data_IF_493996283873
#
_entry.id   IF_493996283873
#
_cell.length_a   1.000
_cell.length_b   1.000
_cell.length_c   1.000
_cell.angle_alpha   90.00
_cell.angle_beta   90.00
_cell.angle_gamma   90.00
#
_symmetry.space_group_name_H-M   'P 1'
#
loop_
_entity.id
_entity.type
_entity.pdbx_description
1 polymer ?
#
# COMPACT_ATOMS: atom_id res chain seq x y z
N UNK A 1 -77.10 -10.41 19.03
CA UNK A 1 -76.80 -8.91 19.13
C UNK A 1 -74.99 -8.73 19.44
N UNK A 2 -74.45 -8.99 18.63
CA UNK A 2 -72.53 -9.15 19.17
C UNK A 2 -71.91 -8.10 18.14
N UNK A 3 -71.42 -7.00 18.61
CA UNK A 3 -70.54 -6.32 17.70
C UNK A 3 -69.36 -6.78 18.07
N UNK A 4 -68.67 -7.19 16.60
CA UNK A 4 -67.15 -7.31 16.24
C UNK A 4 -66.38 -5.80 16.05
N UNK A 5 -65.70 -5.55 16.81
CA UNK A 5 -64.38 -4.79 16.52
C UNK A 5 -63.43 -4.78 16.23
N UNK A 6 -63.17 -4.54 14.94
CA UNK A 6 -61.77 -5.42 14.18
C UNK A 6 -60.56 -3.79 14.35
N UNK A 7 -59.67 -4.00 15.60
CA UNK A 7 -58.43 -3.47 15.72
C UNK A 7 -57.51 -3.77 14.21
N UNK A 8 -57.53 -2.12 13.82
CA UNK A 8 -56.08 -2.25 12.63
C UNK A 8 -55.04 -1.92 13.25
N UNK A 9 -54.24 -3.15 13.21
CA UNK A 9 -52.85 -2.81 13.65
C UNK A 9 -51.49 -2.40 12.54
N UNK A 10 -51.52 -1.01 12.48
CA UNK A 10 -50.63 -0.13 12.12
C UNK A 10 -48.67 -0.92 11.83
N UNK A 11 -48.25 -1.80 11.39
CA UNK A 11 -47.13 -2.00 11.48
C UNK A 11 -46.20 -0.93 10.53
N UNK A 12 -45.84 -0.23 11.48
CA UNK A 12 -44.02 0.73 11.16
C UNK A 12 -43.43 -0.06 10.66
N UNK A 13 -43.43 -0.36 9.53
CA UNK A 13 -41.72 -1.38 8.78
C UNK A 13 -40.80 -0.10 8.58
N UNK A 14 -39.63 -0.02 10.18
CA UNK A 14 -38.51 0.44 9.69
C UNK A 14 -37.54 0.22 8.99
N UNK A 15 -37.38 1.23 7.81
CA UNK A 15 -36.39 0.62 6.24
C UNK A 15 -34.53 0.70 7.06
N UNK A 16 -34.76 -0.30 7.70
CA UNK A 16 -33.11 -0.17 7.75
C UNK A 16 -32.14 -0.12 6.24
N UNK A 17 -31.62 1.20 6.35
CA UNK A 17 -30.78 1.85 4.89
C UNK A 17 -29.58 0.83 5.44
N UNK A 18 -29.10 -0.63 5.09
CA UNK A 18 -27.94 -0.58 5.01
C UNK A 18 -26.62 0.11 4.16
N UNK A 19 -25.95 1.40 4.92
CA UNK A 19 -25.04 2.27 4.31
C UNK A 19 -23.73 1.37 3.85
N UNK A 20 -23.99 0.06 3.00
CA UNK A 20 -22.35 -0.88 2.21
C UNK A 20 -21.43 0.68 2.47
N UNK A 21 -20.66 0.08 3.61
CA UNK A 21 -19.35 0.77 3.66
C UNK A 21 -18.57 0.21 2.36
N UNK A 22 -17.95 0.30 1.59
CA UNK A 22 -17.37 0.27 0.27
C UNK A 22 -15.55 0.17 0.92
N UNK A 23 -15.35 -1.31 1.59
CA UNK A 23 -13.99 -1.10 1.81
C UNK A 23 -13.14 -1.17 0.50
N UNK A 24 -12.27 0.30 0.85
CA UNK A 24 -11.27 0.54 -0.69
C UNK A 24 -10.06 -0.53 -0.95
N UNK A 25 -10.46 -1.93 0.31
CA UNK A 25 -8.80 -2.84 0.73
C UNK A 25 -9.32 -3.70 0.32
N UNK A 26 -10.56 -4.30 -0.17
CA UNK A 26 -11.13 -5.65 -0.25
C UNK A 26 -10.19 -6.75 -1.56
N UNK A 27 -10.03 -5.39 -2.94
CA UNK A 27 -9.79 -6.53 -3.98
C UNK A 27 -8.05 -5.87 -4.65
N UNK A 28 -7.15 -5.13 -3.46
CA UNK A 28 -6.05 -4.86 -4.26
C UNK A 28 -5.10 -5.90 -3.60
N UNK A 29 -4.07 -6.03 -4.54
CA UNK A 29 -3.64 -7.28 -4.60
C UNK A 29 -1.51 -6.43 -4.39
N UNK A 30 -1.23 -7.08 -3.05
CA UNK A 30 0.23 -6.33 -2.91
C UNK A 30 0.09 -4.98 -1.69
N UNK A 31 0.83 -4.16 -1.84
CA UNK A 31 1.08 -2.83 -1.67
C UNK A 31 0.39 -1.54 -2.39
N UNK A 32 0.47 -0.09 -1.45
CA UNK A 32 -0.43 0.51 -1.49
C UNK A 32 0.75 1.67 -3.16
N UNK A 33 -0.32 2.22 -3.66
CA UNK A 33 0.73 2.54 -5.02
C UNK A 33 1.86 3.76 -4.07
N UNK A 34 2.92 2.96 -4.34
CA UNK A 34 4.44 3.70 -3.38
C UNK A 34 5.30 5.28 -3.75
N UNK A 35 4.36 5.64 -5.28
CA UNK A 35 5.03 7.02 -5.71
C UNK A 35 4.44 8.35 -5.21
N UNK A 36 4.59 9.08 -4.91
CA UNK A 36 4.44 10.01 -5.16
C UNK A 36 4.09 11.36 -6.42
N UNK A 37 3.72 10.75 -7.10
CA UNK A 37 3.71 11.67 -8.53
C UNK A 37 2.29 10.57 -9.76
N UNK A 38 1.42 11.40 -9.77
CA UNK A 38 0.70 10.76 -11.44
C UNK A 38 1.65 10.44 -12.21
N UNK A 39 1.10 8.86 -12.50
CA UNK A 39 1.55 8.11 -13.31
C UNK A 39 1.31 8.60 -15.37
N UNK A 40 0.40 9.25 -15.54
CA UNK A 40 0.19 10.04 -16.31
C UNK A 40 0.37 11.68 -16.81
N UNK A 41 0.86 12.29 -15.55
CA UNK A 41 1.10 13.42 -15.70
C UNK A 41 2.21 14.12 -15.19
N UNK A 42 2.63 13.45 -14.05
CA UNK A 42 4.09 13.23 -13.74
C UNK A 42 3.83 14.44 -12.63
N UNK A 43 2.74 14.99 -12.14
CA UNK A 43 2.32 16.11 -11.27
C UNK A 43 2.33 15.21 -9.85
N UNK A 44 2.80 15.84 -8.55
CA UNK A 44 2.84 15.54 -7.44
C UNK A 44 1.60 15.30 -6.95
N UNK A 45 1.26 14.31 -6.44
CA UNK A 45 -0.26 14.01 -5.70
C UNK A 45 -0.78 14.41 -4.74
N UNK A 46 -2.14 14.82 -4.76
CA UNK A 46 -2.47 16.20 -3.43
C UNK A 46 -1.92 17.40 -4.59
N UNK A 47 -1.56 17.79 -5.30
CA UNK A 47 -1.25 19.23 -6.04
C UNK A 47 -2.87 20.11 -6.72
N UNK A 48 -3.22 19.03 -6.87
CA UNK A 48 -4.46 19.65 -7.01
C UNK A 48 -6.06 18.73 -6.47
N UNK A 49 -5.87 18.47 -5.50
CA UNK A 49 -6.61 18.14 -4.18
C UNK A 49 -6.71 16.46 -4.06
N UNK A 50 -7.48 16.23 -3.31
CA UNK A 50 -7.30 14.54 -3.01
C UNK A 50 -7.29 13.20 -4.20
N UNK A 51 -6.42 12.75 -4.25
CA UNK A 51 -5.83 11.72 -5.62
C UNK A 51 -6.64 10.79 -5.98
N UNK A 52 -7.14 10.51 -7.01
CA UNK A 52 -8.11 10.05 -7.32
C UNK A 52 -7.48 8.02 -7.26
N UNK A 53 -7.53 7.53 -6.19
CA UNK A 53 -7.59 6.36 -6.27
C UNK A 53 -8.31 4.79 -6.82
N UNK A 54 -7.72 4.22 -7.66
CA UNK A 54 -8.03 3.28 -8.70
C UNK A 54 -7.54 1.87 -8.43
N UNK A 55 -8.25 0.74 -8.22
CA UNK A 55 -7.73 -0.84 -8.66
C UNK A 55 -7.93 -0.80 -10.10
N UNK A 56 -6.58 -1.23 -10.72
CA UNK A 56 -6.54 -1.61 -12.13
C UNK A 56 -5.62 -2.83 -11.97
N UNK A 57 -6.34 -4.09 -12.66
CA UNK A 57 -5.47 -4.96 -12.86
C UNK A 57 -5.02 -6.23 -11.15
N UNK A 58 -5.91 -5.78 -9.97
CA UNK A 58 -5.65 -6.01 -8.98
C UNK A 58 -4.78 -5.02 -8.15
N UNK A 59 -3.84 -3.96 -8.73
CA UNK A 59 -3.16 -3.10 -8.38
C UNK A 59 -3.46 -1.82 -8.15
N UNK A 60 -3.10 -1.18 -6.73
CA UNK A 60 -3.61 0.43 -6.67
C UNK A 60 -2.79 1.11 -7.59
N UNK A 61 -3.56 2.19 -7.99
CA UNK A 61 -2.95 3.34 -8.95
C UNK A 61 -3.63 4.46 -8.42
N UNK A 62 -2.71 5.78 -8.04
CA UNK A 62 -3.25 7.14 -7.37
C UNK A 62 -3.27 8.14 -8.87
N UNK A 63 -3.93 8.71 -9.04
CA UNK A 63 -3.72 9.58 -10.32
C UNK A 63 -4.51 11.28 -9.55
N UNK A 64 -3.85 12.62 -10.09
CA UNK A 64 -4.04 13.81 -9.67
C UNK A 64 -5.64 14.00 -10.02
N UNK A 65 -6.20 13.51 -11.24
CA UNK A 65 -7.62 13.72 -11.54
C UNK A 65 -7.71 12.78 -12.11
N UNK A 66 -9.43 12.50 -12.44
CA UNK A 66 -10.00 11.71 -12.95
C UNK A 66 -10.06 11.48 -14.70
N UNK A 67 -9.24 12.37 -15.19
CA UNK A 67 -9.31 12.73 -16.38
C UNK A 67 -7.85 12.04 -16.89
N UNK A 68 -6.71 11.36 -16.14
CA UNK A 68 -5.37 10.76 -16.23
C UNK A 68 -5.77 9.32 -16.15
N UNK A 69 -7.06 9.02 -15.26
CA UNK A 69 -7.57 7.85 -15.30
C UNK A 69 -7.76 6.76 -16.74
N UNK A 70 -8.68 7.55 -17.16
CA UNK A 70 -9.04 6.93 -18.37
C UNK A 70 -7.94 7.34 -19.53
N UNK A 71 -6.98 8.42 -19.47
CA UNK A 71 -5.58 7.80 -20.15
C UNK A 71 -4.60 6.60 -19.92
N UNK A 72 -4.80 6.82 -18.24
CA UNK A 72 -4.39 5.25 -17.91
C UNK A 72 -4.71 3.77 -18.40
N UNK A 73 -5.72 3.88 -18.44
CA UNK A 73 -6.65 2.76 -19.24
C UNK A 73 -6.64 2.53 -20.64
N UNK A 74 -6.36 3.46 -21.13
CA UNK A 74 -6.39 3.19 -22.95
C UNK A 74 -5.51 2.40 -23.35
N UNK A 75 -4.34 2.49 -22.54
CA UNK A 75 -3.04 1.63 -23.12
C UNK A 75 -2.83 0.95 -21.37
N UNK A 76 -3.18 -0.09 -20.50
CA UNK A 76 -3.02 -0.27 -19.24
C UNK A 76 -1.53 -0.95 -19.02
N UNK A 77 -0.95 -2.17 -20.26
CA UNK A 77 0.31 -2.36 -20.51
C UNK A 77 1.30 -1.26 -20.59
N UNK A 78 1.71 -0.75 -21.34
CA UNK A 78 2.47 0.33 -21.06
C UNK A 78 2.44 1.49 -19.94
N UNK A 79 1.44 1.78 -19.32
CA UNK A 79 1.26 2.41 -18.30
C UNK A 79 1.38 1.90 -17.21
N UNK A 80 1.57 0.56 -16.89
CA UNK A 80 1.86 -0.14 -16.08
C UNK A 80 3.97 -0.59 -16.14
N UNK A 81 3.94 -0.85 -17.19
CA UNK A 81 5.31 -0.43 -17.43
C UNK A 81 6.32 0.48 -16.93
N UNK A 82 5.66 1.68 -17.04
CA UNK A 82 6.18 2.99 -16.87
C UNK A 82 6.07 3.43 -15.67
N UNK A 83 5.00 2.59 -14.40
CA UNK A 83 4.88 2.41 -13.39
C UNK A 83 6.35 1.77 -12.26
N UNK A 84 6.43 0.65 -13.50
CA UNK A 84 7.10 -0.43 -12.75
C UNK A 84 8.80 -0.15 -13.04
N UNK A 85 8.99 0.30 -14.15
CA UNK A 85 10.21 1.20 -14.17
C UNK A 85 10.53 2.54 -12.71
N UNK A 86 9.51 3.17 -12.65
CA UNK A 86 9.73 3.90 -11.36
C UNK A 86 9.29 3.41 -10.09
N UNK A 87 9.17 2.33 -9.51
CA UNK A 87 8.96 1.60 -8.50
C UNK A 87 10.45 1.17 -8.19
N UNK A 88 11.26 0.41 -9.24
CA UNK A 88 12.04 -0.07 -9.34
C UNK A 88 13.46 0.81 -9.48
N UNK A 89 13.41 2.16 -10.17
CA UNK A 89 14.40 3.17 -9.92
C UNK A 89 13.87 3.70 -8.28
N UNK A 90 13.21 3.37 -7.15
CA UNK A 90 12.70 4.05 -5.93
C UNK A 90 13.09 3.27 -5.15
N UNK A 91 12.86 2.33 -5.52
CA UNK A 91 13.12 0.52 -4.28
C UNK A 91 13.70 -0.35 -4.11
N UNK A 92 14.98 -0.06 -5.45
CA UNK A 92 16.44 -0.75 -6.01
C UNK A 92 17.17 -0.30 -4.86
N UNK A 93 17.44 0.77 -4.55
CA UNK A 93 18.49 1.44 -3.64
C UNK A 93 18.15 1.10 -2.26
N UNK A 94 17.00 1.10 -1.79
CA UNK A 94 16.63 0.32 -0.44
C UNK A 94 16.51 -0.91 0.05
N UNK A 95 16.40 -1.40 -1.19
CA UNK A 95 15.79 -3.05 -1.36
C UNK A 95 17.12 -3.96 -0.40
N UNK A 96 16.41 -4.71 1.00
CA UNK A 96 16.92 -5.22 1.98
C UNK A 96 17.67 -6.53 1.69
N UNK A 97 17.91 -7.19 0.39
CA UNK A 97 18.24 -8.26 0.46
C UNK A 97 19.60 -8.26 -0.55
N UNK A 98 20.61 -9.01 -0.33
CA UNK A 98 21.34 -9.10 -1.59
C UNK A 98 21.09 -10.43 -2.28
N UNK A 99 20.27 -11.24 -1.78
CA UNK A 99 20.29 -12.22 -2.20
C UNK A 99 18.91 -12.67 -2.91
N UNK A 100 18.38 -13.82 -3.71
CA UNK A 100 16.98 -13.86 -4.56
C UNK A 100 16.22 -14.39 -3.27
N UNK A 101 15.22 -13.38 -2.94
CA UNK A 101 14.17 -13.94 -2.34
C UNK A 101 13.21 -15.06 -2.15
N UNK A 102 13.42 -15.61 -3.81
CA UNK A 102 12.86 -17.37 -3.52
C UNK A 102 14.25 -18.73 -3.29
N UNK A 103 15.36 -18.66 -3.94
CA UNK A 103 16.18 -19.30 -4.04
C UNK A 103 17.59 -18.99 -2.89
N UNK A 104 17.37 -17.96 -2.47
CA UNK A 104 18.86 -17.41 -1.35
C UNK A 104 20.21 -17.35 -1.51
N UNK A 105 20.31 -17.33 -3.62
CA UNK A 105 21.44 -16.89 -4.24
C UNK A 105 22.06 -16.13 -4.43
N UNK A 106 23.03 -15.51 -4.10
CA UNK A 106 23.29 -14.06 -4.24
C UNK A 106 22.71 -13.53 -5.53
N UNK A 107 22.61 -11.86 -5.05
CA UNK A 107 22.07 -11.59 -6.83
C UNK A 107 23.09 -10.80 -7.24
N UNK A 108 23.49 -10.92 -8.48
CA UNK A 108 24.47 -11.07 -9.51
C UNK A 108 24.39 -9.75 -10.53
N UNK A 109 24.64 -9.44 -11.38
CA UNK A 109 24.67 -8.43 -12.09
C UNK A 109 23.35 -8.46 -13.25
N UNK A 110 23.04 -9.90 -13.47
CA UNK A 110 21.90 -10.50 -14.03
C UNK A 110 20.51 -10.72 -13.30
N UNK A 111 21.17 -10.19 -12.41
CA UNK A 111 19.32 -10.10 -11.73
C UNK A 111 18.11 -9.44 -12.02
N UNK A 112 17.22 -10.37 -11.91
CA UNK A 112 15.71 -9.90 -12.61
C UNK A 112 15.31 -8.89 -11.43
N UNK A 113 14.61 -8.06 -12.05
CA UNK A 113 13.72 -6.73 -11.05
C UNK A 113 12.82 -7.07 -11.79
N UNK A 114 11.86 -7.07 -10.63
CA UNK A 114 10.43 -7.57 -10.79
C UNK A 114 9.90 -7.02 -10.00
N UNK A 115 8.31 -6.05 -10.33
CA UNK A 115 7.15 -5.50 -9.42
C UNK A 115 5.46 -6.26 -9.65
N UNK A 116 5.40 -6.81 -8.23
CA UNK A 116 4.20 -7.37 -8.35
C UNK A 116 3.39 -6.59 -7.07
N UNK A 117 2.53 -6.23 -7.00
CA UNK A 117 1.56 -5.75 -6.67
C UNK A 117 2.08 -4.40 -5.86
N UNK A 118 2.47 -3.65 -6.57
CA UNK A 118 3.23 -2.18 -6.03
C UNK A 118 4.72 -2.59 -5.58
N UNK A 119 5.31 -3.57 -5.29
CA UNK A 119 6.39 -4.20 -4.43
C UNK A 119 7.84 -4.63 -5.70
N UNK A 120 9.10 -3.89 -5.36
CA UNK A 120 10.17 -4.76 -6.21
C UNK A 120 10.42 -5.61 -5.43
N UNK A 121 10.55 -6.98 -6.09
CA UNK A 121 11.10 -8.19 -6.09
C UNK A 121 12.06 -8.46 -6.84
N UNK A 122 13.69 -8.69 -6.24
CA UNK A 122 14.44 -9.60 -6.94
C UNK A 122 15.13 -10.76 -6.64
N UNK A 123 15.46 -11.15 -7.66
CA UNK A 123 15.35 -12.51 -8.53
C UNK A 123 17.17 -13.08 -8.91
N UNK A 124 17.34 -14.06 -9.08
CA UNK A 124 18.64 -14.78 -10.23
C UNK A 124 18.15 -14.77 -11.03
N UNK A 125 16.74 -15.31 -11.41
CA UNK A 125 16.45 -15.60 -12.99
C UNK A 125 15.24 -16.04 -13.11
N UNK A 126 14.68 -15.50 -14.18
CA UNK A 126 13.00 -15.35 -14.68
C UNK A 126 12.57 -16.27 -14.15
N UNK A 127 12.92 -17.63 -13.99
CA UNK A 127 11.72 -18.83 -13.35
C UNK A 127 11.65 -18.38 -11.67
N UNK A 128 12.49 -18.05 -10.95
CA UNK A 128 11.94 -17.30 -9.89
C UNK A 128 11.21 -16.29 -9.38
N UNK A 129 11.02 -15.19 -10.95
CA UNK A 129 10.76 -14.58 -10.54
C UNK A 129 8.84 -14.73 -11.29
N UNK A 130 9.10 -15.62 -11.74
CA UNK A 130 7.35 -16.79 -11.98
C UNK A 130 6.67 -17.21 -10.81
N UNK A 131 7.92 -17.88 -9.80
CA UNK A 131 7.31 -18.33 -8.77
C UNK A 131 6.64 -17.06 -7.70
N UNK A 132 7.37 -16.06 -7.70
CA UNK A 132 6.66 -14.97 -7.21
C UNK A 132 5.06 -14.94 -7.39
N UNK A 133 5.19 -14.53 -8.74
CA UNK A 133 3.85 -13.93 -9.40
C UNK A 133 2.79 -15.06 -8.92
N UNK A 134 3.20 -16.25 -9.07
CA UNK A 134 2.33 -17.31 -8.66
C UNK A 134 1.70 -17.48 -7.17
N UNK A 135 2.67 -16.87 -6.40
CA UNK A 135 2.43 -16.96 -4.74
C UNK A 135 2.85 -15.67 -4.19
N UNK A 136 2.33 -14.16 -4.32
CA UNK A 136 3.10 -13.56 -4.02
C UNK A 136 2.64 -12.99 -2.66
N UNK A 137 1.75 -13.51 -1.83
CA UNK A 137 1.70 -13.06 -0.30
C UNK A 137 3.03 -13.63 0.17
N UNK A 138 2.93 -15.31 -0.08
CA UNK A 138 4.24 -15.91 0.71
C UNK A 138 5.87 -14.98 0.52
N UNK A 139 5.94 -14.27 -0.70
CA UNK A 139 7.29 -13.34 -0.45
C UNK A 139 6.96 -11.95 0.06
N UNK A 140 5.71 -11.60 -0.47
CA UNK A 140 5.78 -10.35 0.34
C UNK A 140 6.00 -10.52 1.80
N UNK A 141 5.12 -11.11 2.62
CA UNK A 141 5.32 -11.45 4.23
C UNK A 141 7.30 -11.96 4.71
N UNK A 142 7.91 -12.54 3.49
CA UNK A 142 9.17 -12.86 3.47
C UNK A 142 10.34 -11.38 2.95
N UNK A 143 9.44 -10.34 2.63
CA UNK A 143 10.47 -9.57 2.58
C UNK A 143 9.96 -8.48 3.02
N UNK A 144 8.62 -8.31 4.11
CA UNK A 144 8.38 -7.58 5.04
C UNK A 144 9.10 -7.50 6.04
N UNK A 145 9.68 -8.91 6.56
CA UNK A 145 10.07 -9.16 7.39
C UNK A 145 11.85 -8.79 7.45
N UNK A 146 12.20 -8.88 6.20
CA UNK A 146 13.88 -8.23 5.59
C UNK A 146 13.73 -7.01 5.40
N UNK A 147 13.00 -6.17 5.44
CA UNK A 147 12.62 -4.23 5.44
C UNK A 147 12.69 -4.10 7.09
N UNK A 148 12.17 -4.76 7.63
CA UNK A 148 11.82 -4.83 9.32
C UNK A 148 13.28 -4.97 9.74
N UNK A 149 13.81 -5.90 9.21
CA UNK A 149 15.30 -6.09 9.80
C UNK A 149 16.01 -4.91 9.83
N UNK A 150 16.46 -4.47 8.58
CA UNK A 150 17.33 -3.74 7.58
C UNK A 150 16.83 -2.32 8.66
N UNK A 151 15.79 -1.85 8.21
CA UNK A 151 15.17 -0.54 8.81
C UNK A 151 14.91 -0.08 10.09
N UNK A 152 15.07 -0.96 11.11
CA UNK A 152 14.90 -1.05 12.42
C UNK A 152 15.90 0.07 13.30
N UNK A 153 17.21 -0.39 12.93
CA UNK A 153 18.20 -0.34 13.57
C UNK A 153 18.59 1.61 12.99
N UNK A 154 17.84 1.56 11.80
CA UNK A 154 18.27 3.37 11.55
C UNK A 154 16.52 4.25 11.15
N UNK A 155 15.88 3.29 12.24
CA UNK A 155 14.37 4.21 12.25
C UNK A 155 14.67 5.40 13.49
N UNK A 156 14.28 6.41 12.26
CA UNK A 156 14.90 7.75 13.06
C UNK A 156 13.85 8.87 14.50
N UNK A 157 12.49 7.91 13.87
CA UNK A 157 11.16 8.83 14.54
C UNK A 157 10.87 7.91 15.80
N UNK A 158 10.80 8.74 16.42
CA UNK A 158 10.58 8.83 17.95
C UNK A 158 9.35 8.64 18.62
N UNK A 159 8.69 9.14 17.52
CA UNK A 159 6.87 9.37 17.94
C UNK A 159 6.20 8.29 16.89
N UNK A 160 4.85 7.55 16.55
CA UNK A 160 4.10 7.61 15.88
C UNK A 160 3.49 8.84 15.07
N UNK A 161 4.22 8.66 13.44
CA UNK A 161 3.79 9.17 12.39
C UNK A 161 2.34 9.35 12.49
N UNK A 162 1.57 8.77 12.80
CA UNK A 162 0.18 9.01 12.68
C UNK A 162 -0.58 9.88 14.19
N UNK A 163 -0.25 9.31 14.98
CA UNK A 163 -0.81 9.59 16.43
C UNK A 163 -0.14 11.15 16.96
N UNK A 164 1.33 11.04 16.60
CA UNK A 164 1.66 11.89 17.75
C UNK A 164 2.64 11.37 18.90
N UNK A 165 1.95 10.35 19.26
CA UNK A 165 2.39 9.32 20.46
C UNK A 165 4.12 8.82 20.79
N UNK A 166 4.63 8.60 21.73
CA UNK A 166 5.72 8.61 21.75
C UNK A 166 6.01 7.23 21.61
N UNK A 167 7.12 6.48 20.82
CA UNK A 167 7.46 5.23 20.60
C UNK A 167 8.43 4.74 21.67
N UNK A 168 8.39 5.18 22.30
CA UNK A 168 9.68 5.14 23.87
C UNK A 168 8.92 5.21 24.59
N UNK A 169 9.68 3.92 25.72
CA UNK A 169 8.84 4.19 26.95
C UNK A 169 8.00 2.95 27.85
N UNK A 170 8.27 1.89 27.14
CA UNK A 170 7.88 0.61 27.44
C UNK A 170 6.42 -0.53 26.79
N UNK A 171 5.79 1.02 25.99
CA UNK A 171 5.15 -0.62 24.77
C UNK A 171 5.66 -1.03 23.52
N UNK A 172 5.90 -1.74 23.26
CA UNK A 172 6.40 -2.22 21.97
C UNK A 172 5.76 -1.89 21.01
N UNK A 173 6.19 -1.24 19.93
CA UNK A 173 5.51 -0.53 18.69
C UNK A 173 4.95 -1.73 17.77
N UNK A 174 3.77 -1.47 17.38
CA UNK A 174 3.73 -1.83 15.92
C UNK A 174 4.37 -1.93 15.01
N UNK A 175 5.06 -3.01 14.34
CA UNK A 175 6.05 -2.73 12.82
C UNK A 175 5.10 -3.01 11.73
N UNK A 176 4.95 -2.11 11.01
CA UNK A 176 4.22 -2.67 9.54
C UNK A 176 4.93 -2.35 8.35
N UNK A 177 5.09 -2.51 6.81
CA UNK A 177 5.85 -2.50 5.84
C UNK A 177 4.30 -1.90 5.54
N UNK A 178 4.60 -0.74 4.75
CA UNK A 178 3.77 0.34 3.65
C UNK A 178 4.58 0.61 2.20
N UNK A 179 4.28 0.72 1.49
CA UNK A 179 4.81 1.30 0.36
C UNK A 179 6.81 1.41 0.31
N UNK A 180 6.87 -0.30 0.63
CA UNK A 180 8.02 -0.85 1.17
C UNK A 180 9.39 -0.52 2.25
N UNK A 181 8.59 0.52 3.08
CA UNK A 181 9.32 1.03 3.83
C UNK A 181 8.60 0.66 5.30
N UNK A 182 9.41 0.59 6.48
CA UNK A 182 9.28 0.12 8.01
C UNK A 182 8.67 1.49 8.28
N UNK A 183 7.22 0.97 8.97
CA UNK A 183 6.77 1.52 9.96
C UNK A 183 6.21 1.53 11.62
N UNK A 184 6.74 1.93 12.46
CA UNK A 184 6.48 2.12 13.70
C UNK A 184 5.53 2.43 14.06
N UNK A 185 4.74 1.75 14.80
CA UNK A 185 3.34 2.66 14.92
C UNK A 185 2.90 2.49 16.92
N UNK A 186 1.96 3.27 17.24
CA UNK A 186 1.97 2.95 18.69
C UNK A 186 0.48 1.48 18.56
N UNK A 187 -0.31 1.46 17.61
CA UNK A 187 -0.84 0.67 17.32
C UNK A 187 -1.71 0.42 15.60
N UNK A 188 -2.19 -0.94 15.74
CA UNK A 188 -2.39 -1.17 14.48
C UNK A 188 -3.56 -0.58 13.55
N UNK A 189 -4.14 0.19 14.02
CA UNK A 189 -4.88 1.04 13.45
C UNK A 189 -4.42 2.11 12.60
N UNK A 190 -3.37 2.87 13.16
CA UNK A 190 -2.65 3.68 12.64
C UNK A 190 -1.78 3.38 10.98
N UNK A 191 -1.75 2.02 10.66
CA UNK A 191 -1.58 1.51 9.62
C UNK A 191 -2.90 1.87 8.18
N UNK A 192 -3.76 1.97 8.49
CA UNK A 192 -4.90 2.27 7.53
C UNK A 192 -4.78 3.79 7.43
N UNK A 193 -3.98 4.44 8.05
CA UNK A 193 -4.36 6.05 7.88
C UNK A 193 -3.02 6.51 7.17
N UNK A 194 -1.48 5.61 7.18
CA UNK A 194 -0.49 5.52 6.32
C UNK A 194 -1.03 5.30 5.06
N UNK A 195 -1.95 4.37 4.59
CA UNK A 195 -1.95 3.46 3.55
C UNK A 195 -3.18 4.55 2.94
N UNK A 196 -4.11 5.65 3.18
CA UNK A 196 -4.79 6.52 3.10
C UNK A 196 -4.25 7.13 2.29
N UNK A 197 -3.02 8.23 2.84
CA UNK A 197 -1.70 8.93 1.94
C UNK A 197 -0.20 8.75 2.11
N UNK A 198 0.40 7.44 1.56
CA UNK A 198 1.46 7.28 1.33
C UNK A 198 2.78 7.82 1.38
N UNK A 199 2.21 8.73 0.23
CA UNK A 199 3.10 9.95 -0.01
C UNK A 199 3.51 10.85 1.11
N UNK A 200 3.04 11.63 1.78
CA UNK A 200 2.79 12.71 3.03
C UNK A 200 3.78 11.64 4.65
N UNK A 201 3.46 10.18 4.19
CA UNK A 201 4.06 9.30 5.43
C UNK A 201 5.59 9.00 5.13
N UNK A 202 5.95 8.63 3.86
CA UNK A 202 7.13 8.66 3.05
C UNK A 202 7.92 9.61 3.50
N UNK A 203 7.46 10.60 3.17
CA UNK A 203 8.29 12.02 2.80
C UNK A 203 9.11 11.99 4.28
N UNK A 204 7.85 12.00 5.54
CA UNK A 204 8.28 11.64 7.16
C UNK A 204 9.78 11.15 7.33
N UNK A 205 9.72 9.76 6.88
CA UNK A 205 10.85 8.94 6.86
C UNK A 205 12.34 9.79 5.95
N UNK A 206 12.11 10.47 5.08
CA UNK A 206 13.12 10.83 4.42
C UNK A 206 13.99 12.55 4.84
N UNK A 207 12.85 13.04 6.09
CA UNK A 207 13.27 13.91 6.59
C UNK A 207 13.61 14.09 8.35
N UNK A 208 15.21 14.42 8.11
CA UNK A 208 15.91 14.67 9.20
C UNK A 208 15.02 15.24 10.47
N UNK A 209 14.66 13.99 11.83
CA UNK A 209 13.70 14.90 12.45
C UNK A 209 14.66 15.44 13.23
N UNK A 210 15.01 16.92 12.93
CA UNK A 210 15.44 18.33 13.89
C UNK A 210 14.43 18.32 15.02
N UNK A 211 15.20 17.81 16.40
CA UNK A 211 14.33 18.04 17.67
C UNK A 211 15.08 18.04 18.74
#
# INVERSE_FOLDING_TARGET
MKEHTHAFGLTVGTLFTLVMFVAVGADRVGDVYPLDTCPISGKKLGSMGDPVVKVIDGREVRFCCSGCVGKFEQNTEASFKSVDAKIVETQKPSYPLDVCINSGEKLGKDAVDTVIGNRLYRTCCADCAKEIRANPGKFQEKLDKAVIEKERATYALKKCPVSGESLEGGVKPTEVVVAGHLFRLCCADCKAEIEKNPAKYLDLLKSPQTH
#
